data_IF_646317969283
#
_entry.id   IF_646317969283
#
_cell.length_a   1.000
_cell.length_b   1.000
_cell.length_c   1.000
_cell.angle_alpha   90.00
_cell.angle_beta   90.00
_cell.angle_gamma   90.00
#
_symmetry.space_group_name_H-M   'P 1'
#
loop_
_entity.id
_entity.type
_entity.pdbx_description
1 polymer ?
#
# COMPACT_ATOMS: atom_id res chain seq x y z
N UNK A 1 -15.77 21.69 -18.98
CA UNK A 1 -15.56 20.12 -19.46
C UNK A 1 -15.14 18.88 -18.46
N UNK A 2 -15.68 18.19 -18.10
CA UNK A 2 -15.03 17.39 -17.13
C UNK A 2 -13.92 16.49 -17.68
N UNK A 3 -13.07 16.36 -16.98
CA UNK A 3 -12.37 14.90 -17.69
C UNK A 3 -10.85 15.04 -16.04
N UNK A 4 -10.31 13.85 -16.17
CA UNK A 4 -9.45 13.62 -15.93
C UNK A 4 -7.73 13.93 -16.07
N UNK A 5 -6.51 13.87 -15.48
CA UNK A 5 -5.37 14.04 -15.33
C UNK A 5 -4.28 13.38 -14.47
N UNK A 6 -4.15 12.71 -15.06
CA UNK A 6 -2.97 11.49 -14.84
C UNK A 6 -1.14 11.57 -14.91
N UNK A 7 -0.64 12.05 -13.75
CA UNK A 7 1.08 11.32 -14.27
C UNK A 7 1.39 10.77 -13.61
N UNK A 8 2.35 9.88 -13.62
CA UNK A 8 3.52 9.02 -12.87
C UNK A 8 5.09 8.82 -13.32
N UNK A 9 6.05 9.04 -12.38
CA UNK A 9 6.87 8.72 -12.67
C UNK A 9 7.44 7.27 -13.17
N UNK A 10 8.57 7.43 -14.09
CA UNK A 10 8.91 5.79 -14.62
C UNK A 10 9.86 4.67 -13.50
N UNK A 11 10.71 5.25 -12.70
CA UNK A 11 11.79 4.50 -11.71
C UNK A 11 10.93 3.44 -10.91
N UNK A 12 11.36 2.38 -10.88
CA UNK A 12 11.25 1.45 -10.46
C UNK A 12 12.38 0.90 -9.54
N UNK A 13 12.57 0.88 -8.06
CA UNK A 13 13.16 0.71 -7.10
C UNK A 13 12.91 -0.97 -6.76
N UNK A 14 13.94 -1.55 -6.94
CA UNK A 14 13.87 -3.31 -6.64
C UNK A 14 14.44 -3.68 -4.90
N UNK A 15 14.01 -3.89 -4.16
CA UNK A 15 14.92 -4.43 -3.05
C UNK A 15 15.69 -5.77 -3.48
N UNK A 16 16.91 -5.35 -3.23
CA UNK A 16 17.81 -7.17 -3.64
C UNK A 16 18.96 -7.28 -2.52
N UNK A 17 18.03 -8.48 -1.09
CA UNK A 17 18.65 -8.30 0.07
C UNK A 17 18.76 -6.96 0.75
N UNK A 18 19.89 -6.49 0.89
CA UNK A 18 19.95 -5.34 1.88
C UNK A 18 20.25 -4.00 0.79
N UNK A 19 20.59 -4.85 -0.27
CA UNK A 19 20.83 -3.59 -1.48
C UNK A 19 19.64 -2.84 -2.40
N UNK A 20 19.82 -1.72 -2.82
CA UNK A 20 18.43 -1.25 -3.89
C UNK A 20 18.86 -1.31 -5.43
N UNK A 21 18.12 -1.95 -6.18
CA UNK A 21 18.56 -1.79 -7.81
C UNK A 21 17.16 -0.83 -8.36
N UNK A 22 17.37 0.08 -9.05
CA UNK A 22 16.90 1.38 -9.29
C UNK A 22 16.85 0.99 -11.06
N UNK A 23 15.51 0.60 -11.28
CA UNK A 23 15.65 0.82 -12.87
C UNK A 23 14.51 1.46 -13.33
N UNK A 24 14.87 2.54 -15.04
CA UNK A 24 14.05 3.24 -15.67
C UNK A 24 13.10 3.12 -16.01
N UNK A 25 12.15 3.26 -16.95
CA UNK A 25 11.39 3.37 -18.43
C UNK A 25 10.57 2.15 -17.93
N UNK A 26 9.96 2.27 -16.93
CA UNK A 26 9.10 1.13 -16.19
C UNK A 26 7.74 2.44 -16.43
N UNK A 27 6.85 2.08 -17.43
CA UNK A 27 5.26 2.60 -17.26
C UNK A 27 4.38 1.59 -16.24
N UNK A 28 4.18 2.79 -15.26
CA UNK A 28 3.17 2.41 -14.35
C UNK A 28 1.87 2.86 -14.61
N UNK A 29 1.75 3.60 -15.36
CA UNK A 29 -0.10 3.50 -15.83
C UNK A 29 -0.25 2.40 -17.30
N UNK A 30 -1.78 1.63 -16.94
CA UNK A 30 -1.71 0.97 -18.23
C UNK A 30 -3.13 1.09 -18.42
N UNK A 31 -3.52 1.21 -19.90
CA UNK A 31 -4.81 1.18 -20.52
C UNK A 31 -5.13 -0.44 -21.71
N UNK A 32 -6.48 -0.51 -21.41
CA UNK A 32 -7.20 -1.78 -21.84
C UNK A 32 -7.20 -1.30 -23.75
N UNK A 33 -6.99 -0.11 -24.33
CA UNK A 33 -6.86 0.57 -25.35
C UNK A 33 -8.45 1.25 -25.57
N UNK A 34 -8.66 1.60 -27.17
CA UNK A 34 -9.34 2.98 -27.44
C UNK A 34 -10.87 2.80 -27.13
N UNK A 35 -11.70 1.46 -27.04
CA UNK A 35 -12.79 1.55 -26.62
C UNK A 35 -12.69 1.80 -25.56
N UNK A 36 -12.27 2.01 -24.26
CA UNK A 36 -12.15 1.68 -23.10
C UNK A 36 -11.67 3.23 -22.33
N UNK A 37 -12.82 3.92 -22.05
CA UNK A 37 -12.08 5.35 -21.20
C UNK A 37 -11.89 5.34 -19.48
N UNK A 38 -11.34 4.10 -19.51
CA UNK A 38 -10.42 4.21 -18.57
C UNK A 38 -8.95 3.76 -18.49
N UNK A 39 -7.95 4.17 -17.16
CA UNK A 39 -6.33 3.49 -16.82
C UNK A 39 -6.55 2.61 -15.56
N UNK A 40 -5.71 2.09 -15.47
CA UNK A 40 -4.79 1.43 -14.17
C UNK A 40 -3.56 2.05 -13.86
N UNK A 41 -3.41 2.59 -12.71
CA UNK A 41 -1.94 3.15 -12.53
C UNK A 41 -2.17 2.10 -11.24
N UNK A 42 -0.40 2.10 -10.83
CA UNK A 42 -0.16 1.21 -9.67
C UNK A 42 1.31 1.95 -8.95
N UNK A 43 0.83 1.64 -7.84
CA UNK A 43 1.96 2.30 -6.29
C UNK A 43 2.23 1.00 -5.72
N UNK A 44 3.38 1.28 -4.89
CA UNK A 44 4.10 0.50 -3.92
C UNK A 44 4.64 -0.80 -4.36
N UNK A 45 4.46 -1.82 -4.16
CA UNK A 45 4.77 -3.29 -4.56
C UNK A 45 4.79 -3.59 -5.98
N UNK A 46 5.68 -3.84 -7.13
CA UNK A 46 5.50 -4.38 -8.55
C UNK A 46 5.12 -5.46 -8.42
N UNK A 47 4.44 -6.03 -7.56
CA UNK A 47 3.91 -7.25 -7.65
C UNK A 47 2.77 -7.87 -7.07
N UNK A 48 2.52 -8.63 -7.53
CA UNK A 48 1.28 -9.37 -6.62
C UNK A 48 1.81 -10.86 -7.01
N UNK A 49 1.74 -11.65 -6.01
CA UNK A 49 1.95 -12.91 -5.31
C UNK A 49 3.75 -12.84 -6.34
N UNK A 50 4.79 -12.66 -6.29
CA UNK A 50 5.81 -12.43 -7.03
C UNK A 50 5.55 -12.19 -8.82
N UNK A 51 4.49 -12.61 -9.04
CA UNK A 51 4.07 -11.77 -10.39
C UNK A 51 3.78 -10.60 -10.35
N UNK A 52 4.59 -9.69 -11.18
CA UNK A 52 4.80 -7.98 -11.97
C UNK A 52 3.01 -7.85 -11.80
N UNK A 53 2.91 -6.51 -11.29
CA UNK A 53 1.49 -6.02 -11.63
C UNK A 53 0.97 -5.79 -13.17
N UNK A 54 2.35 -5.88 -13.71
CA UNK A 54 1.88 -5.36 -15.30
C UNK A 54 1.16 -6.29 -16.18
N UNK A 55 1.89 -7.94 -15.48
CA UNK A 55 1.22 -9.11 -15.96
C UNK A 55 -0.15 -9.58 -15.91
N UNK A 56 -0.32 -9.23 -14.50
CA UNK A 56 -1.85 -9.17 -13.68
C UNK A 56 -2.60 -8.11 -14.70
N UNK A 57 -2.12 -7.08 -15.05
CA UNK A 57 -3.33 -6.22 -15.47
C UNK A 57 -3.27 -6.45 -17.05
N UNK A 58 -2.21 -6.42 -17.63
CA UNK A 58 -2.49 -7.20 -19.04
C UNK A 58 -3.40 -8.38 -19.51
N UNK A 59 -2.79 -9.87 -18.41
CA UNK A 59 -3.72 -10.59 -18.56
C UNK A 59 -5.26 -10.20 -17.89
N UNK A 60 -5.55 -9.90 -17.19
CA UNK A 60 -6.93 -8.97 -17.22
C UNK A 60 -7.92 -8.24 -18.39
N UNK A 61 -6.92 -7.17 -18.93
CA UNK A 61 -7.33 -6.71 -19.86
C UNK A 61 -7.87 -7.20 -21.15
N UNK A 62 -6.65 -8.27 -21.30
CA UNK A 62 -7.53 -9.35 -22.78
C UNK A 62 -8.68 -10.11 -22.05
N UNK A 63 -8.94 -9.87 -20.88
CA UNK A 63 -10.37 -10.76 -20.74
C UNK A 63 -11.87 -9.80 -20.89
N UNK A 64 -11.79 -8.34 -20.99
CA UNK A 64 -12.54 -7.34 -21.57
C UNK A 64 -12.88 -7.21 -22.89
N UNK A 65 -14.26 -7.57 -22.76
CA UNK A 65 -14.83 -8.11 -24.44
C UNK A 65 -15.65 -6.50 -24.76
N UNK A 66 -16.17 -5.90 -23.40
CA UNK A 66 -17.01 -4.58 -23.68
C UNK A 66 -16.26 -3.84 -22.56
N UNK A 67 -16.81 -2.43 -23.11
CA UNK A 67 -16.58 -1.44 -22.02
C UNK A 67 -17.79 -1.80 -20.83
N UNK A 68 -17.34 -1.62 -19.23
CA UNK A 68 -18.08 -1.73 -18.46
C UNK A 68 -18.97 -0.43 -18.10
N UNK A 69 -20.24 -1.08 -17.17
CA UNK A 69 -21.15 0.69 -16.80
C UNK A 69 -20.41 1.51 -15.84
N UNK A 70 -19.84 1.12 -15.29
CA UNK A 70 -18.96 2.01 -13.73
C UNK A 70 -17.52 1.66 -13.68
N UNK A 71 -16.62 2.64 -13.32
CA UNK A 71 -15.53 2.31 -12.53
C UNK A 71 -15.22 1.39 -11.62
N UNK A 72 -16.53 1.15 -10.89
CA UNK A 72 -16.41 0.13 -9.50
C UNK A 72 -16.90 -1.21 -9.96
N UNK A 73 -17.55 -1.17 -11.86
CA UNK A 73 -17.66 -2.20 -12.28
C UNK A 73 -16.28 -3.21 -12.92
N UNK A 74 -15.25 -2.38 -13.30
CA UNK A 74 -14.25 -2.77 -13.09
C UNK A 74 -12.86 -2.98 -12.62
N UNK A 75 -13.72 -2.86 -10.86
CA UNK A 75 -12.90 -2.72 -9.84
C UNK A 75 -13.32 -3.91 -9.51
N UNK A 76 -14.65 -4.20 -9.30
CA UNK A 76 -15.63 -5.69 -9.48
C UNK A 76 -14.77 -6.80 -9.91
N UNK A 77 -14.58 -6.50 -11.29
CA UNK A 77 -14.18 -7.49 -12.46
C UNK A 77 -13.11 -7.82 -12.37
N UNK A 78 -11.92 -6.48 -12.12
CA UNK A 78 -10.51 -6.90 -11.37
C UNK A 78 -10.76 -8.19 -10.28
N UNK A 79 -10.98 -7.87 -9.79
CA UNK A 79 -11.14 -8.62 -8.05
C UNK A 79 -11.18 -9.84 -8.52
N UNK A 80 -12.33 -10.26 -9.27
CA UNK A 80 -12.73 -11.83 -9.48
C UNK A 80 -11.87 -12.39 -10.56
N UNK A 81 -11.43 -11.15 -11.18
CA UNK A 81 -10.38 -11.81 -12.02
C UNK A 81 -9.23 -12.62 -11.24
N UNK A 82 -8.43 -11.93 -10.73
CA UNK A 82 -7.70 -12.82 -9.81
C UNK A 82 -8.14 -13.62 -8.60
N UNK A 83 -9.28 -13.74 -8.25
CA UNK A 83 -9.24 -14.99 -7.72
C UNK A 83 -9.60 -16.11 -8.77
N UNK A 84 -9.68 -15.93 -10.45
CA UNK A 84 -10.04 -16.94 -11.31
C UNK A 84 -8.82 -17.46 -11.76
N UNK A 85 -8.77 -18.77 -12.28
CA UNK A 85 -8.11 -19.72 -13.16
C UNK A 85 -7.24 -19.54 -14.51
N UNK A 86 -7.52 -17.79 -14.54
CA UNK A 86 -6.74 -17.09 -15.73
C UNK A 86 -6.04 -15.99 -15.08
N UNK A 87 -6.06 -15.86 -14.08
CA UNK A 87 -5.08 -14.71 -13.24
C UNK A 87 -3.74 -15.68 -13.30
N UNK A 88 -2.50 -14.72 -13.30
CA UNK A 88 -1.37 -15.69 -13.88
C UNK A 88 -0.23 -16.03 -12.29
N UNK A 89 -1.16 -15.80 -11.33
CA UNK A 89 -0.56 -16.16 -9.98
C UNK A 89 -0.83 -17.52 -10.24
N UNK A 90 0.19 -18.29 -9.75
CA UNK A 90 0.41 -19.80 -9.57
C UNK A 90 0.40 -20.64 -8.27
N UNK A 91 0.13 -22.04 -7.42
CA UNK A 91 0.56 -22.35 -6.10
C UNK A 91 2.34 -22.31 -5.63
N UNK A 92 2.94 -21.98 -6.66
CA UNK A 92 4.38 -21.44 -6.55
C UNK A 92 4.36 -19.81 -6.28
N UNK A 93 4.16 -19.36 -7.01
CA UNK A 93 4.34 -17.74 -6.26
C UNK A 93 3.15 -17.60 -5.32
N UNK A 94 2.21 -18.10 -4.78
CA UNK A 94 1.27 -18.23 -3.25
C UNK A 94 2.22 -18.80 -2.47
N UNK A 95 3.35 -19.80 -2.58
CA UNK A 95 4.08 -19.94 -1.65
C UNK A 95 5.09 -19.21 -1.44
N UNK A 96 5.36 -18.70 -2.95
CA UNK A 96 6.36 -17.65 -2.10
C UNK A 96 6.47 -16.46 -1.42
N UNK A 97 5.19 -15.93 -1.49
CA UNK A 97 4.48 -14.64 -1.06
C UNK A 97 4.39 -15.27 0.11
N UNK A 98 3.71 -16.77 1.10
CA UNK A 98 3.38 -16.95 2.53
C UNK A 98 5.07 -17.34 3.29
N UNK A 99 6.41 -17.92 2.07
CA UNK A 99 7.75 -17.86 2.77
C UNK A 99 8.03 -15.94 3.46
N UNK A 100 8.14 -15.31 2.27
CA UNK A 100 8.31 -13.52 2.33
C UNK A 100 7.28 -13.24 3.54
N UNK A 101 6.16 -13.60 3.58
CA UNK A 101 5.77 -12.56 4.92
C UNK A 101 5.60 -13.49 6.50
N UNK A 102 5.65 -14.95 6.42
CA UNK A 102 6.91 -16.05 7.33
C UNK A 102 8.18 -15.10 7.86
N UNK A 103 8.71 -14.91 7.03
CA UNK A 103 10.03 -14.28 6.82
C UNK A 103 10.28 -12.90 7.82
N UNK A 104 9.03 -11.85 7.52
CA UNK A 104 8.96 -10.61 7.48
C UNK A 104 8.51 -10.89 9.02
N UNK A 105 7.42 -11.83 9.36
CA UNK A 105 6.88 -11.89 10.54
C UNK A 105 7.81 -12.53 11.62
N UNK A 106 8.87 -13.55 11.39
CA UNK A 106 9.75 -14.28 12.05
C UNK A 106 10.77 -13.06 12.14
N UNK A 107 11.19 -12.04 11.55
CA UNK A 107 12.72 -10.74 11.34
C UNK A 107 12.01 -9.81 12.78
N UNK A 108 10.42 -9.37 13.00
CA UNK A 108 9.81 -8.42 13.36
C UNK A 108 10.07 -8.83 14.69
N UNK A 109 9.44 -10.16 14.89
CA UNK A 109 9.68 -10.93 16.32
C UNK A 109 11.34 -11.08 17.10
N UNK A 110 12.59 -11.42 16.15
CA UNK A 110 13.78 -11.61 16.09
C UNK A 110 14.05 -10.21 16.51
N UNK A 111 13.88 -8.99 15.95
CA UNK A 111 14.04 -7.77 16.24
C UNK A 111 13.47 -7.29 17.36
N UNK A 112 12.54 -7.78 18.28
CA UNK A 112 12.07 -7.52 19.38
C UNK A 112 12.86 -8.12 20.38
N UNK A 113 13.36 -9.83 20.33
CA UNK A 113 13.47 -9.93 21.45
C UNK A 113 15.30 -9.49 21.52
N UNK A 114 15.74 -9.37 20.30
CA UNK A 114 16.90 -9.26 20.45
C UNK A 114 17.42 -7.69 20.89
N UNK A 115 16.15 -6.59 21.14
CA UNK A 115 15.98 -5.40 21.39
C UNK A 115 16.25 -5.63 23.69
N UNK A 116 15.30 -6.82 23.46
CA UNK A 116 15.43 -7.23 25.32
C UNK A 116 16.38 -8.02 25.82
N UNK A 117 16.74 -8.87 24.81
CA UNK A 117 17.45 -10.32 25.86
C UNK A 117 18.58 -10.08 24.46
N UNK A 118 18.78 -9.57 23.80
CA UNK A 118 19.85 -10.11 22.88
C UNK A 118 21.55 -10.17 23.01
N UNK A 119 21.61 -9.31 24.18
CA UNK A 119 22.96 -9.31 25.19
C UNK A 119 23.46 -10.67 25.78
N UNK A 120 22.29 -11.73 26.08
CA UNK A 120 22.31 -13.22 26.31
C UNK A 120 22.58 -13.98 25.42
N UNK A 121 22.04 -13.60 23.77
CA UNK A 121 21.76 -14.47 23.48
C UNK A 121 23.50 -15.45 22.90
N UNK A 122 24.88 -15.16 23.00
CA UNK A 122 25.65 -16.14 22.79
C UNK A 122 26.54 -16.73 24.03
N UNK A 123 25.31 -16.32 25.12
CA UNK A 123 25.82 -17.41 26.62
C UNK A 123 24.26 -17.96 26.30
N UNK A 124 23.75 -18.80 26.04
CA UNK A 124 22.83 -19.52 26.26
C UNK A 124 22.92 -20.88 26.62
N UNK A 125 24.62 -21.72 27.15
CA UNK A 125 24.75 -22.99 27.78
C UNK A 125 25.12 -22.27 29.26
N UNK A 126 24.70 -21.36 29.54
CA UNK A 126 24.41 -20.75 31.25
C UNK A 126 22.64 -21.05 31.30
N UNK A 127 22.13 -21.81 31.91
CA UNK A 127 20.58 -22.13 32.28
C UNK A 127 19.82 -21.03 32.60
N UNK A 128 20.43 -19.74 32.93
CA UNK A 128 19.30 -18.97 33.88
C UNK A 128 19.19 -18.08 32.36
N UNK A 129 20.02 -17.88 31.61
CA UNK A 129 20.56 -17.42 30.28
C UNK A 129 19.22 -17.69 29.69
N UNK A 130 19.38 -19.16 29.12
CA UNK A 130 18.60 -19.82 28.27
C UNK A 130 17.17 -20.09 28.89
N UNK A 131 16.86 -19.93 30.20
CA UNK A 131 15.16 -19.68 31.05
C UNK A 131 14.97 -18.26 30.02
N UNK A 132 15.55 -17.05 30.75
CA UNK A 132 15.53 -15.49 30.05
C UNK A 132 14.53 -15.91 28.82
N UNK A 133 15.54 -16.38 27.95
CA UNK A 133 15.85 -16.30 26.57
C UNK A 133 14.19 -16.82 25.99
N UNK A 134 14.26 -18.45 26.65
CA UNK A 134 12.73 -19.22 26.09
C UNK A 134 11.72 -17.91 26.58
N UNK A 135 11.51 -17.57 27.55
CA UNK A 135 10.62 -16.94 28.31
C UNK A 135 10.29 -15.45 27.31
N UNK A 136 11.22 -14.57 26.63
CA UNK A 136 11.14 -13.87 26.33
C UNK A 136 10.50 -13.99 25.12
N UNK A 137 11.19 -15.07 23.99
CA UNK A 137 10.23 -15.95 22.99
C UNK A 137 9.50 -16.33 23.22
N UNK A 138 8.61 -17.14 24.31
CA UNK A 138 7.55 -17.27 24.08
C UNK A 138 6.12 -16.20 24.73
N UNK A 139 6.59 -14.66 25.52
CA UNK A 139 6.59 -13.62 25.55
C UNK A 139 6.23 -12.63 24.30
N UNK A 140 7.23 -13.13 23.36
CA UNK A 140 6.96 -12.02 22.03
C UNK A 140 5.83 -12.52 21.13
N UNK A 141 6.13 -14.14 20.87
CA UNK A 141 4.62 -14.87 20.43
C UNK A 141 3.31 -14.44 20.40
N UNK A 142 3.22 -14.65 22.19
CA UNK A 142 2.44 -14.37 22.27
C UNK A 142 1.31 -13.11 22.12
N UNK A 143 2.06 -12.11 22.30
CA UNK A 143 1.88 -10.49 22.29
C UNK A 143 1.85 -9.83 20.58
N UNK A 144 2.90 -11.20 19.87
CA UNK A 144 2.30 -10.75 17.87
C UNK A 144 0.74 -11.43 17.88
N UNK A 145 0.06 -12.84 18.71
CA UNK A 145 -0.36 -13.83 18.44
C UNK A 145 -1.96 -13.03 18.78
N UNK A 146 -1.79 -12.10 19.73
CA UNK A 146 -2.87 -11.56 20.74
C UNK A 146 -3.33 -9.91 19.67
N UNK A 147 -1.99 -9.82 18.94
CA UNK A 147 -1.97 -8.14 18.34
C UNK A 147 -2.63 -8.16 17.16
N UNK A 148 -2.23 -9.84 15.84
CA UNK A 148 -3.13 -10.34 14.78
C UNK A 148 -4.36 -10.58 14.88
N UNK A 149 -4.42 -11.43 16.01
CA UNK A 149 -6.13 -11.80 16.50
C UNK A 149 -7.10 -10.65 16.72
N UNK A 150 -6.80 -9.48 17.11
CA UNK A 150 -7.44 -7.94 17.32
C UNK A 150 -7.68 -7.12 15.55
N UNK A 151 -6.49 -7.14 15.15
CA UNK A 151 -6.91 -6.66 13.89
C UNK A 151 -7.87 -7.24 12.81
N UNK A 152 -8.57 -5.86 12.31
CA UNK A 152 -9.59 -6.06 11.02
C UNK A 152 -9.04 -7.11 10.19
N UNK A 153 -9.88 -8.21 9.24
CA UNK A 153 -9.56 -9.00 8.60
C UNK A 153 -10.12 -8.88 6.85
N UNK A 154 -9.53 -9.04 6.25
CA UNK A 154 -9.49 -9.10 4.50
C UNK A 154 -10.93 -9.79 4.87
N UNK A 155 -12.14 -9.44 3.89
CA UNK A 155 -13.16 -10.20 3.27
C UNK A 155 -12.72 -11.08 2.92
N UNK A 156 -13.80 -12.27 3.67
CA UNK A 156 -13.79 -13.76 2.40
C UNK A 156 -12.14 -14.34 3.45
N UNK A 157 -11.72 -14.04 4.34
CA UNK A 157 -10.40 -14.80 5.16
C UNK A 157 -11.30 -15.02 6.59
N UNK A 158 -11.79 -16.15 6.98
CA UNK A 158 -12.34 -16.83 8.16
C UNK A 158 -11.65 -18.12 8.76
N UNK A 159 -12.04 -18.32 9.75
CA UNK A 159 -10.73 -19.45 10.22
C UNK A 159 -11.16 -21.19 9.42
N UNK A 160 -12.58 -21.16 8.53
CA UNK A 160 -12.35 -21.93 8.12
C UNK A 160 -11.77 -22.05 6.54
N UNK A 161 -11.73 -20.85 5.67
CA UNK A 161 -11.10 -20.83 4.58
C UNK A 161 -9.13 -21.08 5.02
N UNK A 162 -8.59 -20.28 6.32
CA UNK A 162 -7.10 -20.53 6.52
C UNK A 162 -6.86 -22.24 7.09
N UNK A 163 -7.75 -23.21 7.19
CA UNK A 163 -7.64 -24.58 7.95
C UNK A 163 -6.99 -24.85 6.36
N UNK A 164 -6.74 -24.59 4.91
CA UNK A 164 -6.55 -25.38 3.95
C UNK A 164 -4.87 -25.02 3.90
N UNK A 165 -4.92 -23.73 3.98
CA UNK A 165 -3.38 -23.63 4.00
C UNK A 165 -2.82 -23.30 5.12
N UNK A 166 -3.60 -24.27 6.72
CA UNK A 166 -2.40 -23.64 7.74
C UNK A 166 -1.24 -24.61 7.40
N UNK A 167 -1.27 -26.06 7.33
CA UNK A 167 -0.05 -26.78 7.02
C UNK A 167 0.92 -26.02 6.35
N UNK A 168 1.15 -25.38 4.87
CA UNK A 168 1.24 -24.47 4.09
C UNK A 168 2.11 -23.27 5.18
N UNK A 169 1.22 -22.82 5.79
CA UNK A 169 1.25 -21.59 7.30
C UNK A 169 3.14 -22.01 7.95
N UNK A 170 2.51 -22.77 8.62
CA UNK A 170 3.44 -23.96 9.65
C UNK A 170 4.54 -24.12 8.88
N UNK A 171 4.59 -25.17 7.51
CA UNK A 171 6.05 -25.29 6.58
C UNK A 171 7.11 -23.88 6.86
N UNK A 172 5.89 -22.75 6.06
CA UNK A 172 6.99 -20.86 6.07
C UNK A 172 7.32 -20.76 7.14
N UNK A 173 6.63 -20.48 8.22
CA UNK A 173 7.04 -19.77 9.54
C UNK A 173 8.13 -21.34 10.24
N UNK A 174 8.28 -22.09 10.43
CA UNK A 174 8.85 -23.02 10.25
C UNK A 174 10.44 -23.02 9.51
N UNK A 175 10.33 -22.28 8.17
CA UNK A 175 11.28 -22.37 7.31
C UNK A 175 12.17 -20.90 8.19
N UNK A 176 11.54 -19.86 8.01
CA UNK A 176 12.02 -18.76 8.84
C UNK A 176 12.79 -18.82 10.03
N UNK A 177 11.75 -20.00 11.10
CA UNK A 177 12.47 -19.81 12.52
C UNK A 177 13.68 -19.90 12.32
N UNK A 178 14.11 -20.69 11.25
CA UNK A 178 15.66 -21.89 11.21
C UNK A 178 16.34 -20.35 10.89
N UNK A 179 16.35 -20.11 10.12
CA UNK A 179 16.86 -19.16 9.12
C UNK A 179 17.18 -17.61 10.38
N UNK A 180 16.24 -17.38 11.48
CA UNK A 180 16.73 -16.53 11.97
C UNK A 180 16.78 -16.81 13.78
N UNK A 181 16.21 -18.04 14.29
CA UNK A 181 16.61 -18.62 15.61
C UNK A 181 17.67 -20.09 15.61
N UNK A 182 18.98 -19.65 15.06
CA UNK A 182 20.09 -20.25 14.85
C UNK A 182 20.21 -21.24 16.26
N UNK A 183 19.99 -20.60 17.38
CA UNK A 183 20.13 -20.74 18.52
C UNK A 183 19.56 -21.51 19.16
N UNK A 184 18.45 -21.90 18.29
CA UNK A 184 17.20 -22.85 19.21
C UNK A 184 16.20 -22.10 19.20
N UNK A 185 14.99 -22.64 19.79
CA UNK A 185 14.04 -22.18 19.91
C UNK A 185 12.70 -23.23 20.63
N UNK A 186 12.04 -22.82 21.81
CA UNK A 186 11.23 -24.25 22.00
C UNK A 186 10.20 -24.04 21.32
N UNK A 187 9.42 -25.56 21.27
CA UNK A 187 8.70 -25.66 20.49
C UNK A 187 6.83 -25.40 20.62
N UNK A 188 7.07 -24.74 21.53
CA UNK A 188 5.87 -23.51 22.16
C UNK A 188 5.65 -22.64 21.28
N UNK A 189 7.12 -22.07 21.25
CA UNK A 189 7.06 -20.38 20.45
C UNK A 189 6.59 -20.48 19.27
N UNK A 190 7.23 -21.82 18.83
CA UNK A 190 6.77 -22.14 17.19
C UNK A 190 5.30 -22.51 17.11
N UNK A 191 4.81 -22.95 18.02
CA UNK A 191 3.62 -23.29 17.87
C UNK A 191 2.73 -21.95 18.14
N UNK A 192 3.24 -20.79 19.07
CA UNK A 192 2.09 -19.83 19.44
C UNK A 192 2.23 -19.45 17.39
N UNK A 193 3.69 -18.66 17.18
CA UNK A 193 4.02 -17.47 16.50
C UNK A 193 3.48 -18.18 14.96
N UNK A 194 3.27 -19.88 14.74
CA UNK A 194 2.39 -20.51 13.70
C UNK A 194 1.01 -19.85 13.46
N UNK A 195 0.97 -19.76 14.99
CA UNK A 195 -0.91 -19.72 14.63
C UNK A 195 -1.06 -17.83 14.79
N UNK A 196 -0.21 -17.06 15.46
CA UNK A 196 -0.46 -15.69 14.89
C UNK A 196 0.25 -15.76 13.47
N UNK A 197 0.66 -16.13 12.80
CA UNK A 197 1.04 -16.04 11.39
C UNK A 197 -0.24 -16.60 10.26
N UNK A 198 -1.15 -17.22 11.23
CA UNK A 198 -2.90 -17.38 10.49
C UNK A 198 -3.45 -16.43 10.46
N UNK A 199 -3.47 -15.81 12.05
CA UNK A 199 -3.98 -14.22 12.29
C UNK A 199 -3.52 -12.88 11.26
N UNK A 200 -2.22 -13.20 11.37
CA UNK A 200 -1.39 -11.90 10.26
C UNK A 200 -1.65 -11.83 8.77
N UNK A 201 -1.78 -13.56 7.95
CA UNK A 201 -1.80 -13.57 7.06
C UNK A 201 -3.66 -13.39 6.46
N UNK A 202 -4.69 -13.42 7.77
CA UNK A 202 -5.84 -12.87 7.46
C UNK A 202 -5.95 -11.20 7.85
N UNK A 203 -4.86 -10.90 8.26
CA UNK A 203 -5.65 -9.32 9.12
C UNK A 203 -4.84 -8.21 7.85
N UNK A 204 -5.62 -7.10 7.82
CA UNK A 204 -5.67 -6.01 7.33
C UNK A 204 -4.10 -5.22 7.99
N UNK A 205 -3.61 -5.27 8.13
CA UNK A 205 -1.95 -4.86 8.50
C UNK A 205 -1.00 -4.85 7.52
N UNK A 206 -0.78 -3.44 7.61
CA UNK A 206 0.15 -2.92 6.49
C UNK A 206 1.37 -3.74 5.81
N UNK A 207 1.76 -4.30 4.87
CA UNK A 207 3.36 -4.54 4.06
C UNK A 207 3.84 -4.26 3.51
N UNK A 208 5.32 -4.50 3.42
CA UNK A 208 5.88 -4.04 2.25
C UNK A 208 5.19 -4.97 0.83
N UNK A 209 4.89 -5.95 0.84
CA UNK A 209 3.93 -6.30 -0.02
C UNK A 209 2.57 -5.62 -0.39
N UNK A 210 2.44 -4.95 -0.31
CA UNK A 210 0.82 -4.14 -0.67
C UNK A 210 1.32 -3.15 -1.76
N UNK A 211 0.57 -3.80 -2.65
CA UNK A 211 0.35 -3.05 -4.03
C UNK A 211 -0.95 -2.01 -4.17
N UNK A 212 -0.17 -1.53 -4.39
CA UNK A 212 -1.83 0.04 -4.87
C UNK A 212 -2.48 -0.21 -6.45
N UNK A 213 -3.10 -0.62 -6.63
CA UNK A 213 -3.96 -0.60 -8.10
C UNK A 213 -4.96 0.71 -8.19
N UNK A 214 -5.11 1.78 -8.98
CA UNK A 214 -6.09 2.80 -8.95
C UNK A 214 -6.74 3.00 -10.63
N UNK A 215 -8.05 2.50 -10.47
CA UNK A 215 -8.78 2.84 -11.76
C UNK A 215 -9.58 3.95 -11.78
N UNK A 216 -9.18 5.10 -12.92
CA UNK A 216 -9.64 6.26 -12.65
C UNK A 216 -10.22 6.35 -14.23
N UNK A 217 -11.39 6.92 -14.85
CA UNK A 217 -11.59 6.96 -15.75
C UNK A 217 -13.38 7.42 -15.70
N UNK A 218 -13.89 6.76 -16.79
CA UNK A 218 -15.61 6.34 -17.08
C UNK A 218 -16.43 5.29 -17.49
N UNK A 219 -16.74 4.56 -16.90
CA UNK A 219 -17.89 3.74 -17.24
C UNK A 219 -18.73 4.11 -18.40
N UNK A 220 -19.15 3.36 -19.05
CA UNK A 220 -20.49 3.86 -20.11
C UNK A 220 -21.51 4.56 -19.36
N UNK A 221 -21.91 4.18 -18.15
CA UNK A 221 -22.55 4.86 -17.52
C UNK A 221 -22.74 6.04 -16.78
N UNK A 222 -21.14 6.72 -16.88
CA UNK A 222 -20.80 8.01 -15.77
C UNK A 222 -20.83 8.62 -16.62
N UNK A 223 -21.13 10.09 -16.23
CA UNK A 223 -20.91 11.25 -16.71
C UNK A 223 -19.46 12.02 -15.91
N UNK A 224 -19.58 12.04 -14.86
CA UNK A 224 -18.79 12.56 -14.11
C UNK A 224 -17.40 11.48 -13.87
N UNK A 225 -16.35 11.71 -13.93
CA UNK A 225 -14.90 10.79 -13.65
C UNK A 225 -15.16 10.30 -12.27
N UNK A 226 -14.80 9.12 -12.18
CA UNK A 226 -14.22 8.14 -11.07
C UNK A 226 -13.02 8.00 -10.72
N UNK A 227 -12.62 7.69 -9.88
CA UNK A 227 -11.38 7.23 -9.19
C UNK A 227 -11.70 6.07 -8.03
N UNK A 228 -11.18 4.88 -8.29
CA UNK A 228 -11.01 4.11 -6.91
C UNK A 228 -9.38 3.31 -6.94
N UNK A 229 -9.34 3.56 -5.85
CA UNK A 229 -8.06 2.86 -5.03
C UNK A 229 -8.24 1.34 -4.44
N UNK A 230 -7.81 0.56 -4.44
CA UNK A 230 -7.75 -1.09 -4.09
C UNK A 230 -6.30 -0.78 -3.16
N UNK A 231 -5.82 -1.42 -2.08
CA UNK A 231 -4.54 -1.92 -1.96
C UNK A 231 -5.32 -3.50 -2.27
N UNK A 232 -3.86 -4.36 -2.48
CA UNK A 232 -3.41 -5.51 -2.75
C UNK A 232 -2.34 -6.12 -2.13
N UNK A 233 -2.55 -7.13 -1.55
CA UNK A 233 -1.43 -8.17 -0.86
C UNK A 233 -0.72 -9.33 -1.46
N UNK A 234 -2.25 -10.18 -1.92
CA UNK A 234 -1.85 -11.20 -2.34
C UNK A 234 -3.23 -12.00 -3.01
N UNK A 235 -2.89 -12.98 -3.62
CA UNK A 235 -4.02 -14.09 -3.73
C UNK A 235 -3.80 -15.50 -2.51
N UNK A 236 -4.57 -15.79 -1.51
CA UNK A 236 -3.85 -16.97 -0.90
C UNK A 236 -5.22 -18.06 -0.78
N UNK A 237 -5.08 -19.24 -0.98
CA UNK A 237 -6.42 -19.98 -0.73
C UNK A 237 -7.32 -19.70 -1.73
N UNK A 238 -6.53 -19.26 -3.16
CA UNK A 238 -7.79 -18.57 -4.28
C UNK A 238 -8.66 -17.19 -3.52
N UNK A 239 -8.36 -17.15 -2.45
CA UNK A 239 -8.94 -15.51 -2.19
C UNK A 239 -8.28 -14.43 -2.28
N UNK A 240 -8.69 -13.46 -3.05
CA UNK A 240 -7.41 -12.37 -2.94
C UNK A 240 -7.79 -11.04 -1.30
N UNK A 241 -5.98 -10.99 -1.31
CA UNK A 241 -6.79 -9.92 0.03
C UNK A 241 -6.77 -8.34 -0.10
N UNK A 242 -7.58 -7.96 -0.85
CA UNK A 242 -7.72 -6.84 -1.23
C UNK A 242 -8.90 -5.61 -0.56
N UNK A 243 -8.39 -4.91 -0.23
CA UNK A 243 -9.13 -3.51 0.98
C UNK A 243 -9.23 -1.88 0.03
N UNK A 244 -10.54 -1.82 -0.02
CA UNK A 244 -10.78 -0.49 -0.20
C UNK A 244 -9.66 0.95 0.11
N UNK A 245 -8.97 1.55 -0.51
CA UNK A 245 -8.05 2.62 0.24
C UNK A 245 -8.75 4.12 0.05
N UNK A 246 -9.16 4.42 -1.15
CA UNK A 246 -9.10 6.06 -1.45
C UNK A 246 -9.74 6.18 -2.75
N UNK A 247 -11.11 6.40 -2.53
CA UNK A 247 -12.20 6.76 -3.48
C UNK A 247 -12.42 8.03 -3.85
N UNK A 248 -12.53 8.67 -5.42
CA UNK A 248 -12.99 10.19 -5.44
C UNK A 248 -13.89 9.70 -6.57
N UNK A 249 -15.05 10.38 -6.50
CA UNK A 249 -16.16 10.67 -7.10
C UNK A 249 -16.56 11.93 -7.75
N UNK A 250 -16.31 12.44 -8.52
CA UNK A 250 -16.70 13.79 -9.12
C UNK A 250 -18.01 13.82 -9.25
N UNK A 251 -18.77 14.71 -8.39
CA UNK A 251 -20.02 15.08 -8.78
C UNK A 251 -21.06 16.71 -9.12
N UNK A 252 -21.57 16.53 -9.61
CA UNK A 252 -22.47 17.69 -10.38
C UNK A 252 -22.84 18.75 -9.06
N UNK A 253 -23.09 18.20 -7.76
CA UNK A 253 -23.57 19.14 -6.42
C UNK A 253 -22.26 18.84 -5.38
N UNK A 254 -21.42 19.73 -5.17
CA UNK A 254 -20.01 19.39 -4.29
C UNK A 254 -18.80 19.40 -4.20
N UNK A 255 -18.20 18.46 -5.18
CA UNK A 255 -16.69 17.99 -5.31
C UNK A 255 -16.78 18.50 -6.99
N UNK A 256 -16.07 19.56 -7.18
CA UNK A 256 -15.68 20.20 -8.53
C UNK A 256 -14.39 19.65 -9.03
N UNK A 257 -13.56 18.87 -7.91
CA UNK A 257 -12.14 18.70 -8.07
C UNK A 257 -12.19 17.37 -7.09
N UNK A 258 -11.31 16.48 -7.39
CA UNK A 258 -10.37 15.87 -6.40
C UNK A 258 -8.99 15.29 -6.56
N UNK A 259 -8.46 15.24 -6.00
CA UNK A 259 -6.70 14.34 -6.19
C UNK A 259 -6.34 13.34 -5.72
N UNK A 260 -5.93 12.44 -6.04
CA UNK A 260 -5.69 11.36 -5.76
C UNK A 260 -4.12 10.65 -5.77
N UNK A 261 -3.63 10.56 -4.54
CA UNK A 261 -1.79 10.63 -4.61
C UNK A 261 -1.37 9.23 -4.62
N UNK A 262 -0.13 8.92 -5.63
CA UNK A 262 0.72 7.95 -5.12
C UNK A 262 0.99 7.47 -3.77
N UNK A 263 1.73 6.33 -3.90
CA UNK A 263 2.45 6.03 -2.44
C UNK A 263 3.64 6.74 -1.58
N UNK A 264 3.91 7.87 -2.67
CA UNK A 264 4.95 8.94 -2.35
C UNK A 264 4.42 9.81 -2.79
N UNK A 265 3.94 10.94 -2.27
CA UNK A 265 3.32 12.40 -2.28
C UNK A 265 3.57 13.70 -1.10
N UNK A 266 4.79 13.40 -0.03
CA UNK A 266 5.08 14.25 0.51
C UNK A 266 5.20 15.82 0.35
N UNK A 267 6.12 15.42 -0.52
CA UNK A 267 6.11 17.27 -1.47
C UNK A 267 5.23 17.60 -2.34
N UNK A 268 4.41 16.93 -2.58
CA UNK A 268 2.91 16.88 -3.46
C UNK A 268 1.98 17.87 -2.21
N UNK A 269 1.77 16.95 -0.82
CA UNK A 269 0.92 17.26 -0.26
C UNK A 269 1.49 18.95 0.51
N UNK A 270 2.98 18.65 0.78
CA UNK A 270 3.32 20.30 0.93
C UNK A 270 3.01 21.47 0.04
N UNK A 271 2.69 21.34 -1.18
CA UNK A 271 2.67 22.47 -1.65
C UNK A 271 0.88 22.57 -1.28
N UNK A 272 0.38 21.88 -1.67
CA UNK A 272 -1.24 21.71 -1.35
C UNK A 272 -1.31 22.45 0.15
N UNK A 273 -1.26 21.61 0.89
CA UNK A 273 -1.49 22.05 2.51
C UNK A 273 -0.53 22.94 3.02
N UNK A 274 0.75 23.36 2.32
CA UNK A 274 1.56 24.07 2.85
C UNK A 274 2.17 24.06 4.13
N UNK A 275 2.26 22.54 4.38
CA UNK A 275 3.55 21.67 5.45
C UNK A 275 3.21 20.53 4.75
N UNK A 276 4.50 19.46 5.39
CA UNK A 276 4.41 18.15 5.42
C UNK A 276 3.58 17.42 6.69
N UNK A 277 3.00 16.58 6.39
CA UNK A 277 1.95 15.80 7.07
C UNK A 277 2.70 15.45 8.34
N UNK A 278 4.14 15.04 8.29
CA UNK A 278 4.95 14.54 9.68
C UNK A 278 5.17 16.18 10.63
N UNK A 279 4.67 16.94 10.10
CA UNK A 279 4.72 18.49 11.06
C UNK A 279 3.11 18.08 11.83
N UNK A 280 2.20 17.49 11.94
CA UNK A 280 1.03 17.04 12.70
C UNK A 280 1.24 16.16 13.56
N UNK A 281 2.16 15.47 13.25
CA UNK A 281 2.28 14.29 14.31
C UNK A 281 3.35 14.58 14.98
N UNK A 282 4.53 15.64 14.57
CA UNK A 282 5.44 16.04 15.59
C UNK A 282 4.70 17.03 16.55
N UNK A 283 4.08 17.90 16.41
CA UNK A 283 2.93 18.77 17.01
C UNK A 283 2.11 17.42 17.82
N UNK A 284 1.24 16.88 17.40
CA UNK A 284 1.12 15.81 18.48
C UNK A 284 1.37 15.18 19.29
N UNK A 285 2.49 15.16 18.85
CA UNK A 285 3.62 13.74 20.00
C UNK A 285 4.71 14.73 21.07
N UNK A 286 4.95 16.01 20.56
CA UNK A 286 5.40 17.10 21.45
C UNK A 286 4.32 17.43 22.26
N UNK A 287 2.76 17.86 22.18
CA UNK A 287 2.13 18.01 23.19
C UNK A 287 1.80 16.86 24.12
N UNK A 288 1.55 16.01 23.82
CA UNK A 288 1.26 14.40 24.67
C UNK A 288 2.43 14.11 25.14
N UNK A 289 3.76 14.20 24.47
CA UNK A 289 4.94 13.87 25.76
C UNK A 289 4.98 15.03 26.77
N UNK A 290 4.47 16.19 26.80
CA UNK A 290 4.13 16.70 27.91
C UNK A 290 4.04 16.48 29.05
N UNK A 291 2.86 15.53 28.86
CA UNK A 291 2.20 14.74 29.71
C UNK A 291 1.04 13.60 29.69
N UNK A 292 1.95 12.78 29.50
CA UNK A 292 1.07 11.96 28.97
C UNK A 292 0.16 10.76 29.40
N UNK A 293 -0.13 11.11 30.63
CA UNK A 293 -1.15 10.22 31.77
C UNK A 293 -2.15 11.40 31.46
N UNK A 294 -2.26 12.51 31.22
CA UNK A 294 -3.48 13.15 31.38
C UNK A 294 -4.70 12.93 29.78
N UNK A 295 -5.53 12.60 29.87
CA UNK A 295 -7.24 12.27 28.96
C UNK A 295 -7.01 14.20 28.10
N UNK A 296 -6.94 14.95 28.74
CA UNK A 296 -7.26 16.40 28.49
C UNK A 296 -6.12 16.97 27.78
N UNK A 297 -4.74 16.09 27.32
CA UNK A 297 -3.62 16.72 27.05
C UNK A 297 -3.75 15.60 25.35
N UNK A 298 -4.27 14.75 25.56
CA UNK A 298 -4.36 14.14 24.31
C UNK A 298 -5.89 14.67 23.22
N UNK A 299 -7.24 15.28 23.84
CA UNK A 299 -7.99 16.12 23.35
C UNK A 299 -7.37 17.45 23.09
N UNK A 300 -6.84 18.09 23.48
CA UNK A 300 -5.62 19.08 23.33
C UNK A 300 -5.11 19.01 22.27
N UNK A 301 -4.03 18.02 22.03
CA UNK A 301 -2.93 17.73 20.90
C UNK A 301 -3.86 17.62 19.89
N UNK A 302 -5.19 16.91 19.98
CA UNK A 302 -6.19 16.69 18.80
C UNK A 302 -6.59 18.06 18.15
N UNK A 303 -6.90 19.03 19.32
CA UNK A 303 -7.82 20.37 18.85
C UNK A 303 -6.83 21.02 17.97
N UNK A 304 -5.97 21.09 18.58
CA UNK A 304 -4.80 21.75 17.91
C UNK A 304 -4.56 21.29 16.47
N UNK A 305 -4.12 19.99 16.17
CA UNK A 305 -4.00 19.38 14.55
C UNK A 305 -5.08 19.84 14.17
N UNK A 306 -6.24 19.38 14.32
CA UNK A 306 -7.27 19.88 14.08
C UNK A 306 -7.73 21.65 13.33
N UNK A 307 -7.34 22.55 14.83
CA UNK A 307 -6.67 23.67 14.33
C UNK A 307 -6.36 23.83 13.12
N UNK A 308 -5.14 23.38 13.17
CA UNK A 308 -3.73 23.42 11.66
C UNK A 308 -4.70 23.35 10.73
N UNK A 309 -5.61 22.38 10.61
CA UNK A 309 -5.52 21.63 9.52
C UNK A 309 -7.05 22.01 8.59
N UNK A 310 -7.72 23.28 9.75
CA UNK A 310 -9.00 23.52 9.35
C UNK A 310 -8.25 24.87 8.78
N UNK A 311 -7.36 26.10 9.22
CA UNK A 311 -6.60 26.60 8.85
C UNK A 311 -6.31 26.60 7.46
N UNK A 312 -5.24 25.40 7.75
CA UNK A 312 -4.56 25.29 6.02
C UNK A 312 -5.91 24.84 4.69
N UNK A 313 -7.19 24.51 5.46
CA UNK A 313 -8.01 24.04 4.40
C UNK A 313 -8.48 25.20 3.72
N UNK A 314 -8.83 26.21 4.47
CA UNK A 314 -9.04 27.35 4.45
C UNK A 314 -8.79 28.13 3.21
N UNK A 315 -6.93 28.56 4.16
CA UNK A 315 -6.42 29.69 3.61
C UNK A 315 -5.56 28.69 2.29
N UNK A 316 -5.09 28.07 2.12
CA UNK A 316 -4.30 26.97 0.91
C UNK A 316 -5.28 26.00 0.04
N UNK A 317 -6.00 24.51 0.57
CA UNK A 317 -6.07 23.90 -0.11
C UNK A 317 -7.33 24.78 -1.02
N UNK A 318 -8.65 25.15 0.02
CA UNK A 318 -10.07 25.58 -1.01
C UNK A 318 -9.68 26.54 -1.92
N UNK A 319 -8.69 27.25 -1.90
CA UNK A 319 -8.04 28.63 -2.82
C UNK A 319 -7.63 27.63 -4.06
N UNK A 320 -6.16 26.85 -3.95
CA UNK A 320 -6.16 26.22 -4.87
C UNK A 320 -6.45 25.28 -5.66
N UNK A 321 -7.72 24.50 -4.65
CA UNK A 321 -9.02 23.48 -5.70
C UNK A 321 -9.61 24.56 -6.48
N UNK A 322 -10.39 25.44 -6.17
CA UNK A 322 -10.98 26.38 -6.56
C UNK A 322 -10.53 26.93 -7.44
N UNK A 323 -9.19 27.13 -7.89
CA UNK A 323 -8.30 27.76 -8.91
C UNK A 323 -8.37 26.74 -10.15
N UNK A 324 -7.67 25.05 -9.35
CA UNK A 324 -7.25 23.84 -10.17
C UNK A 324 -8.82 23.65 -10.75
N UNK A 325 -10.24 24.00 -10.33
CA UNK A 325 -11.44 23.44 -11.11
C UNK A 325 -11.96 24.54 -12.01
N UNK A 326 -10.94 25.70 -12.38
CA UNK A 326 -11.20 26.24 -13.79
C UNK A 326 -10.40 26.34 -14.82
N UNK A 327 -9.24 25.37 -14.56
CA UNK A 327 -8.09 24.66 -15.50
C UNK A 327 -9.06 23.72 -16.14
N UNK A 328 -8.54 23.94 -17.60
CA UNK A 328 -8.76 23.18 -18.80
C UNK A 328 -7.95 21.75 -18.63
N UNK A 329 -8.12 20.60 -19.19
CA UNK A 329 -7.80 19.66 -18.77
C UNK A 329 -6.26 19.77 -19.51
N UNK A 330 -5.42 20.43 -20.00
CA UNK A 330 -4.06 20.93 -20.40
C UNK A 330 -3.84 20.98 -19.70
N UNK A 331 -4.16 22.16 -18.67
CA UNK A 331 -3.50 22.92 -17.96
C UNK A 331 -3.35 22.00 -16.49
N UNK A 332 -4.81 21.15 -16.42
CA UNK A 332 -4.66 20.12 -15.34
C UNK A 332 -3.12 18.97 -15.19
N UNK A 333 -3.13 18.36 -16.99
CA UNK A 333 -2.02 17.42 -17.10
C UNK A 333 -0.63 17.91 -16.64
N UNK A 334 -0.63 19.38 -16.97
CA UNK A 334 0.75 20.24 -16.62
C UNK A 334 0.71 20.17 -15.71
N UNK A 335 -0.13 20.92 -14.65
CA UNK A 335 -0.05 20.79 -13.04
C UNK A 335 -0.05 19.12 -12.29
N UNK A 336 0.19 18.60 -12.87
CA UNK A 336 0.00 17.15 -12.47
C UNK A 336 1.39 16.38 -12.50
N UNK A 337 1.63 16.92 -13.89
CA UNK A 337 3.39 16.62 -14.05
C UNK A 337 3.75 17.58 -13.43
N UNK A 338 4.02 18.62 -13.44
CA UNK A 338 4.62 19.44 -12.22
C UNK A 338 4.74 18.89 -10.46
N UNK A 339 3.87 18.46 -10.25
CA UNK A 339 3.61 18.04 -8.85
C UNK A 339 4.55 16.81 -8.78
N UNK A 340 4.35 15.89 -9.81
CA UNK A 340 5.39 14.57 -10.20
C UNK A 340 6.97 15.33 -10.00
N UNK A 341 7.16 16.10 -11.11
CA UNK A 341 8.48 16.82 -10.94
C UNK A 341 8.91 17.07 -9.52
N UNK A 342 8.20 18.00 -8.47
CA UNK A 342 8.30 18.13 -7.10
C UNK A 342 8.75 17.34 -6.68
N UNK A 343 7.97 15.74 -6.76
CA UNK A 343 7.82 14.89 -5.50
C UNK A 343 9.62 14.26 -5.98
N UNK A 344 9.72 14.19 -6.91
CA UNK A 344 11.32 13.59 -8.05
C UNK A 344 12.54 14.65 -7.42
N UNK A 345 12.31 15.82 -7.28
CA UNK A 345 13.23 16.85 -6.86
C UNK A 345 13.47 16.73 -5.38
N UNK A 346 12.18 17.15 -4.51
CA UNK A 346 12.24 16.26 -3.15
C UNK A 346 12.78 14.96 -3.06
N UNK A 347 12.87 13.85 -3.47
CA UNK A 347 13.38 13.06 -3.19
C UNK A 347 15.21 12.78 -3.41
N UNK A 348 15.62 13.34 -4.61
CA UNK A 348 17.09 13.87 -4.90
C UNK A 348 17.40 14.46 -3.61
N UNK A 349 16.61 15.52 -3.32
CA UNK A 349 17.29 16.69 -2.35
C UNK A 349 17.44 15.94 -0.68
N UNK A 350 16.50 15.09 -0.21
CA UNK A 350 16.32 14.61 0.76
C UNK A 350 17.30 13.53 0.83
N UNK A 351 18.34 12.79 0.13
CA UNK A 351 19.24 12.29 0.28
C UNK A 351 18.68 11.10 0.73
N UNK A 352 17.64 10.61 0.42
CA UNK A 352 17.20 8.97 0.52
C UNK A 352 17.32 8.14 -0.57
N UNK A 353 17.11 7.19 -0.65
CA UNK A 353 17.18 5.94 -1.69
C UNK A 353 16.22 6.51 -2.52
N UNK A 354 16.95 6.96 -4.59
CA UNK A 354 16.17 6.90 -5.12
C UNK A 354 14.64 6.19 -5.23
N UNK A 355 13.87 6.54 -5.23
CA UNK A 355 12.44 5.64 -4.88
C UNK A 355 11.51 6.60 -5.63
N UNK A 356 11.32 7.41 -6.57
CA UNK A 356 10.73 8.55 -7.31
C UNK A 356 11.74 9.14 -8.42
N UNK A 357 11.94 9.16 -9.31
CA UNK A 357 12.06 9.43 -11.05
C UNK A 357 12.19 8.56 -12.00
N UNK A 358 13.09 9.45 -13.24
CA UNK A 358 12.60 8.40 -14.95
C UNK A 358 12.24 10.12 -14.76
N UNK A 359 11.42 9.84 -16.26
CA UNK A 359 10.88 10.42 -17.04
C UNK A 359 9.13 9.89 -16.32
N UNK A 360 8.65 11.39 -17.24
CA UNK A 360 6.98 11.28 -16.66
C UNK A 360 5.93 11.27 -17.43
N UNK A 361 5.43 9.73 -17.47
CA UNK A 361 4.18 9.82 -18.00
C UNK A 361 2.89 10.57 -17.78
N UNK A 362 2.67 10.67 -18.76
CA UNK A 362 1.47 11.76 -18.22
C UNK A 362 0.05 11.79 -19.43
N UNK A 363 -1.08 11.77 -19.60
CA UNK A 363 -2.00 11.87 -20.07
C UNK A 363 -3.43 12.44 -19.64
N UNK A 364 -4.53 12.45 -20.47
CA UNK A 364 -5.53 13.03 -19.81
C UNK A 364 -6.88 11.81 -20.26
N UNK A 365 -8.32 12.20 -19.56
CA UNK A 365 -9.26 11.01 -19.75
C UNK A 365 -10.19 12.01 -19.87
N UNK A 366 -11.25 12.03 -21.13
CA UNK A 366 -12.49 12.89 -21.26
C UNK A 366 -13.65 11.85 -22.04
N UNK A 367 -14.86 12.29 -21.55
CA UNK A 367 -15.69 11.46 -22.08
C UNK A 367 -16.02 11.19 -23.93
N UNK A 368 -15.90 12.56 -24.31
CA UNK A 368 -15.44 13.07 -26.00
C UNK A 368 -14.78 12.38 -26.51
N UNK A 369 -13.24 12.74 -26.11
CA UNK A 369 -11.65 12.30 -26.84
C UNK A 369 -11.31 11.03 -26.36
N UNK A 370 -11.81 10.42 -25.15
CA UNK A 370 -11.26 9.24 -24.20
C UNK A 370 -9.89 9.63 -24.05
N UNK A 371 -9.09 8.74 -23.93
CA UNK A 371 -7.76 8.40 -23.14
C UNK A 371 -6.80 9.40 -24.29
N UNK A 372 -5.80 10.44 -24.23
CA UNK A 372 -4.86 10.90 -24.69
C UNK A 372 -3.87 11.29 -23.85
N UNK A 373 -2.40 10.78 -24.60
CA UNK A 373 -1.70 10.67 -24.09
C UNK A 373 -0.85 11.49 -24.33
N UNK A 374 -0.13 12.58 -23.97
CA UNK A 374 0.93 13.54 -23.78
C UNK A 374 2.38 13.72 -23.60
N UNK A 375 2.60 12.46 -22.89
CA UNK A 375 3.83 11.70 -23.08
C UNK A 375 4.11 10.13 -22.38
N UNK A 376 4.35 9.23 -23.57
CA UNK A 376 4.54 7.87 -22.85
C UNK A 376 5.62 7.38 -23.46
N UNK A 377 6.22 6.55 -22.70
CA UNK A 377 7.64 5.86 -22.61
C UNK A 377 7.17 4.80 -23.22
#
# INVERSE_FOLDING_TARGET
MTGLAIASDTLATLKVGSAFKVSHGHSKIFSPGEDHQFVVYHSGSSALNNVPIRLHVDAWFRTLTKPLTTIDAYVANYKKFCESTKAPQTKASERELLLALADDTVQICRENIDRVVGHIKDNLDNPENKKLWNEALIKEAKAAFDFYKELPRFDGFNETNTKDIITQLKVSVNSALRFYFREGYPARFASILAHAFVFRVASKVESSFDSYLTFSGFGTKEIYPASRRINLRGVIGGKLQSDPDNDVTIESEGKGLGIVYGAQFDAMYSVIQGYRKIVEHHVHNTITATMPELPEIQELANDVVKGMQTITAKDYVNPAFRRMANFSLSELAETTRDLVNLQILSAKLSGSSETVGGEIEYLTIDKVNGIRWQNRI
#
